data_IF_994156861419
#
_entry.id   IF_994156861419
#
_cell.length_a   1.000
_cell.length_b   1.000
_cell.length_c   1.000
_cell.angle_alpha   90.00
_cell.angle_beta   90.00
_cell.angle_gamma   90.00
#
_symmetry.space_group_name_H-M   'P 1'
#
loop_
_entity.id
_entity.type
_entity.pdbx_description
1 polymer ?
#
# COMPACT_ATOMS: atom_id res chain seq x y z
N UNK A 1 -26.10 -2.44 10.08
CA UNK A 1 -25.32 -1.51 9.80
C UNK A 1 -26.11 -0.92 8.71
N UNK A 2 -26.86 0.43 8.63
CA UNK A 2 -27.41 1.34 7.93
C UNK A 2 -26.23 2.36 7.30
N UNK A 3 -25.89 1.91 6.35
CA UNK A 3 -24.83 2.41 5.08
C UNK A 3 -25.74 4.06 4.47
N UNK A 4 -25.42 5.11 5.26
CA UNK A 4 -26.31 6.34 5.16
C UNK A 4 -25.35 6.96 3.88
N UNK A 5 -25.31 7.42 2.93
CA UNK A 5 -24.61 8.25 1.67
C UNK A 5 -24.52 9.29 2.26
N UNK A 6 -25.61 10.41 3.09
CA UNK A 6 -24.79 11.11 3.52
C UNK A 6 -24.09 11.12 3.93
N UNK A 7 -23.34 10.88 4.75
CA UNK A 7 -22.26 11.06 5.69
C UNK A 7 -21.32 11.14 4.68
N UNK A 8 -20.85 10.80 3.33
CA UNK A 8 -19.65 10.89 2.93
C UNK A 8 -19.71 12.08 2.20
N UNK A 9 -21.07 13.08 2.11
CA UNK A 9 -21.23 14.57 1.28
C UNK A 9 -21.26 15.25 2.36
N UNK A 10 -21.88 15.04 4.21
CA UNK A 10 -21.64 15.60 4.94
C UNK A 10 -20.65 15.14 6.07
N UNK A 11 -19.51 15.01 6.08
CA UNK A 11 -19.16 14.37 7.16
C UNK A 11 -19.29 14.71 8.63
N UNK A 12 -19.58 13.97 9.52
CA UNK A 12 -19.13 14.50 10.48
C UNK A 12 -18.24 15.14 11.63
N UNK A 13 -18.26 16.12 12.08
CA UNK A 13 -17.33 16.80 12.24
C UNK A 13 -15.73 16.29 12.96
N UNK A 14 -14.83 16.45 12.73
CA UNK A 14 -13.55 16.14 13.30
C UNK A 14 -13.67 15.87 14.79
N UNK A 15 -13.30 14.50 14.95
CA UNK A 15 -13.73 14.48 16.68
C UNK A 15 -12.22 13.41 17.09
N UNK A 16 -11.58 13.60 17.93
CA UNK A 16 -10.43 12.63 18.88
C UNK A 16 -11.36 11.31 19.17
N UNK A 17 -11.22 10.28 18.32
CA UNK A 17 -11.12 8.52 18.69
C UNK A 17 -10.50 8.67 19.78
N UNK A 18 -11.14 7.91 20.99
CA UNK A 18 -11.03 7.22 21.96
C UNK A 18 -9.66 5.82 21.49
N UNK A 19 -9.09 5.99 22.89
CA UNK A 19 -8.06 4.65 22.28
C UNK A 19 -8.85 3.05 22.06
N UNK A 20 -10.58 3.05 22.62
CA UNK A 20 -10.94 2.05 22.76
C UNK A 20 -11.58 1.35 20.99
N UNK A 21 -12.23 2.84 20.62
CA UNK A 21 -12.16 2.91 19.04
C UNK A 21 -11.39 3.08 17.80
N UNK A 22 -10.09 2.60 18.12
CA UNK A 22 -8.59 2.61 17.71
C UNK A 22 -7.80 1.58 17.69
N UNK A 23 -8.22 0.72 19.15
CA UNK A 23 -8.08 -0.89 19.63
C UNK A 23 -8.04 -2.04 18.26
N UNK A 24 -8.87 -1.65 17.53
CA UNK A 24 -9.44 -2.74 16.56
C UNK A 24 -8.53 -2.37 14.78
N UNK A 25 -7.28 -2.81 15.33
CA UNK A 25 -6.27 -2.32 14.65
C UNK A 25 -5.66 -3.74 13.38
N UNK A 26 -6.08 -5.03 13.66
CA UNK A 26 -6.03 -5.85 13.31
C UNK A 26 -6.41 -5.74 11.69
N UNK A 27 -7.77 -6.05 11.26
CA UNK A 27 -7.91 -5.17 10.12
C UNK A 27 -7.25 -4.12 9.19
N UNK A 28 -6.92 -3.26 9.78
CA UNK A 28 -5.75 -2.59 9.22
C UNK A 28 -4.32 -2.79 9.23
N UNK A 29 -3.41 -3.79 9.96
CA UNK A 29 -2.38 -3.73 9.97
C UNK A 29 -2.31 -4.84 9.01
N UNK A 30 -3.45 -5.94 8.56
CA UNK A 30 -3.18 -6.82 7.44
C UNK A 30 -3.57 -6.05 6.39
N UNK A 31 -4.67 -4.95 6.45
CA UNK A 31 -4.50 -4.59 5.42
C UNK A 31 -2.99 -3.98 4.97
N UNK A 32 -2.29 -3.39 5.66
CA UNK A 32 -1.31 -2.51 5.82
C UNK A 32 -0.27 -3.34 4.78
N UNK A 33 -0.04 -4.93 5.83
CA UNK A 33 0.97 -6.16 5.47
C UNK A 33 0.54 -6.08 4.08
N UNK A 34 -0.71 -6.44 3.74
CA UNK A 34 -0.98 -6.93 2.10
C UNK A 34 -0.29 -6.06 0.95
N UNK A 35 -1.43 -4.83 1.35
CA UNK A 35 -0.36 -3.40 0.45
C UNK A 35 0.60 -3.45 0.25
N UNK A 36 1.40 -3.43 1.48
CA UNK A 36 3.02 -2.91 1.48
C UNK A 36 3.86 -4.01 0.66
N UNK A 37 3.17 -5.52 1.25
CA UNK A 37 3.83 -6.46 0.38
C UNK A 37 3.65 -6.75 -0.90
N UNK A 38 2.23 -7.20 -1.28
CA UNK A 38 1.89 -6.93 -3.09
C UNK A 38 2.38 -5.77 -3.50
N UNK A 39 1.74 -5.09 -3.56
CA UNK A 39 2.32 -3.51 -4.25
C UNK A 39 3.89 -3.16 -4.45
N UNK A 40 4.70 -3.31 -3.03
CA UNK A 40 6.32 -3.52 -3.59
C UNK A 40 6.77 -4.02 -3.94
N UNK A 41 5.99 -6.08 -3.80
CA UNK A 41 6.68 -6.75 -4.55
C UNK A 41 5.95 -6.54 -6.30
N UNK A 42 5.40 -6.03 -6.70
CA UNK A 42 4.90 -5.42 -8.02
C UNK A 42 5.77 -4.32 -8.18
N UNK A 43 6.25 -3.42 -7.55
CA UNK A 43 7.39 -2.53 -7.89
C UNK A 43 8.60 -3.03 -8.02
N UNK A 44 8.90 -3.66 -7.25
CA UNK A 44 10.26 -4.14 -6.84
C UNK A 44 10.75 -5.35 -8.47
N UNK A 45 9.84 -5.96 -8.50
CA UNK A 45 9.76 -6.84 -9.70
C UNK A 45 9.83 -6.05 -11.69
N UNK A 46 9.82 -4.64 -11.21
CA UNK A 46 9.73 -3.64 -12.12
C UNK A 46 8.75 -4.06 -13.50
N UNK A 47 7.55 -5.05 -12.84
CA UNK A 47 6.48 -4.73 -13.98
C UNK A 47 5.73 -3.80 -14.40
N UNK A 48 6.01 -2.85 -13.40
CA UNK A 48 5.32 -0.96 -13.95
C UNK A 48 6.03 -0.64 -15.22
N UNK A 49 7.22 -1.06 -15.18
CA UNK A 49 8.07 -0.66 -16.45
C UNK A 49 8.06 -1.23 -17.66
N UNK A 50 7.46 -2.51 -17.60
CA UNK A 50 7.61 -3.58 -18.79
C UNK A 50 6.92 -2.98 -19.96
N UNK A 51 7.58 -3.05 -20.95
CA UNK A 51 7.01 -2.43 -22.49
C UNK A 51 6.15 -3.64 -22.91
N UNK A 52 4.84 -3.34 -23.35
CA UNK A 52 4.04 -4.20 -23.28
C UNK A 52 3.15 -3.84 -24.54
N UNK A 53 2.09 -4.58 -25.08
CA UNK A 53 1.14 -4.32 -26.39
C UNK A 53 0.44 -3.10 -25.68
N UNK A 54 -0.04 -2.78 -24.89
CA UNK A 54 -0.62 -1.35 -24.47
C UNK A 54 0.07 -0.14 -25.11
N UNK A 55 1.34 -0.75 -24.76
CA UNK A 55 2.57 0.70 -25.74
C UNK A 55 2.36 0.32 -26.78
N UNK A 56 2.99 -0.25 -27.56
CA UNK A 56 2.41 -0.49 -29.40
C UNK A 56 1.03 -0.27 -29.41
N UNK A 57 0.27 -0.57 -28.36
CA UNK A 57 -1.31 0.13 -29.39
C UNK A 57 -1.14 1.70 -29.54
N UNK A 58 -0.73 2.06 -28.32
CA UNK A 58 -0.53 3.67 -28.34
C UNK A 58 0.22 4.02 -29.12
N UNK A 59 1.17 3.36 -30.26
CA UNK A 59 2.17 3.93 -31.45
C UNK A 59 3.76 4.37 -30.51
N UNK A 60 4.02 3.85 -28.86
CA UNK A 60 5.04 4.55 -28.40
C UNK A 60 6.03 3.47 -28.69
N UNK A 61 7.35 3.62 -29.90
CA UNK A 61 8.39 2.84 -29.85
C UNK A 61 8.88 2.73 -28.51
N UNK A 62 9.99 1.62 -28.68
CA UNK A 62 10.57 1.27 -27.77
C UNK A 62 11.82 2.15 -26.92
N UNK A 63 12.36 2.91 -27.73
CA UNK A 63 12.73 3.88 -27.69
C UNK A 63 12.21 5.40 -26.60
N UNK A 64 11.15 5.58 -27.67
CA UNK A 64 10.43 6.53 -26.58
C UNK A 64 9.54 6.39 -25.19
N UNK A 65 9.20 4.93 -24.89
CA UNK A 65 9.00 4.10 -23.90
C UNK A 65 10.20 4.17 -23.13
N UNK A 66 11.14 4.21 -23.66
CA UNK A 66 12.37 4.26 -22.26
C UNK A 66 12.66 6.16 -21.82
N UNK A 67 12.84 6.69 -22.97
CA UNK A 67 12.65 7.86 -22.61
C UNK A 67 11.89 8.59 -21.40
N UNK A 68 10.75 7.99 -21.60
CA UNK A 68 9.28 8.29 -20.65
C UNK A 68 9.88 8.17 -19.20
N UNK A 69 10.83 6.67 -19.39
CA UNK A 69 10.86 5.76 -18.25
C UNK A 69 12.59 5.77 -17.71
N UNK A 70 12.84 6.89 -17.50
CA UNK A 70 14.37 6.92 -17.27
C UNK A 70 15.15 5.73 -16.17
N UNK A 71 15.92 5.48 -16.03
CA UNK A 71 16.75 4.68 -15.36
C UNK A 71 16.39 4.79 -13.98
N UNK A 72 17.20 6.10 -13.16
CA UNK A 72 16.74 6.74 -12.21
C UNK A 72 15.90 6.58 -11.96
N UNK A 73 14.26 6.90 -12.49
CA UNK A 73 13.23 6.55 -11.73
C UNK A 73 12.61 4.92 -11.57
N UNK A 74 12.79 4.24 -12.28
CA UNK A 74 12.80 2.87 -12.41
C UNK A 74 13.33 2.03 -11.42
N UNK A 75 14.59 2.50 -10.69
CA UNK A 75 15.77 1.96 -9.62
C UNK A 75 15.04 2.92 -8.79
N UNK A 76 14.27 4.16 -8.30
CA UNK A 76 13.55 4.63 -7.19
C UNK A 76 12.39 3.88 -6.78
N UNK A 77 11.46 3.49 -7.62
CA UNK A 77 10.54 2.46 -7.62
C UNK A 77 10.40 1.30 -7.34
N UNK A 78 11.84 0.95 -7.92
CA UNK A 78 12.28 -0.73 -7.13
C UNK A 78 13.01 -0.74 -5.60
N UNK A 79 13.63 0.54 -5.71
CA UNK A 79 13.92 0.34 -3.89
C UNK A 79 12.69 0.99 -3.09
N UNK A 80 11.78 1.76 -3.69
CA UNK A 80 10.36 2.10 -2.92
C UNK A 80 10.00 0.70 -2.73
N UNK A 81 9.87 -0.04 -3.72
CA UNK A 81 9.02 -1.46 -3.72
C UNK A 81 9.76 -2.35 -2.78
N UNK A 82 11.14 -2.22 -2.35
CA UNK A 82 11.79 -3.06 -1.53
C UNK A 82 11.76 -2.52 0.28
N UNK A 83 11.48 -1.53 0.13
CA UNK A 83 11.11 -0.56 1.11
C UNK A 83 9.60 -0.45 1.60
N UNK A 84 9.04 -1.12 0.61
CA UNK A 84 7.45 -1.26 1.16
C UNK A 84 7.39 -2.83 1.92
N UNK A 85 8.39 -3.56 1.13
CA UNK A 85 8.03 -5.34 1.53
C UNK A 85 8.72 -5.12 2.72
N UNK A 86 9.52 -5.03 3.22
CA UNK A 86 10.03 -5.00 4.64
C UNK A 86 9.63 -3.70 5.36
N UNK A 87 8.77 -2.79 5.06
CA UNK A 87 7.32 -2.29 6.51
C UNK A 87 6.49 -3.32 6.53
N UNK A 88 6.42 -3.71 5.42
CA UNK A 88 5.03 -4.86 5.03
C UNK A 88 5.35 -6.65 6.43
N UNK A 89 6.83 -6.19 6.12
CA UNK A 89 7.24 -7.72 7.26
C UNK A 89 7.07 -6.99 8.27
N UNK A 90 7.81 -5.69 8.94
CA UNK A 90 7.71 -4.97 10.15
C UNK A 90 5.92 -4.80 10.51
N UNK A 91 5.10 -4.36 9.97
CA UNK A 91 3.89 -4.40 10.37
C UNK A 91 3.24 -5.66 10.73
N UNK A 92 3.74 -6.80 9.72
CA UNK A 92 2.90 -7.71 9.36
C UNK A 92 3.00 -8.78 10.89
N UNK A 93 4.26 -8.52 11.42
CA UNK A 93 4.72 -9.24 12.41
C UNK A 93 4.31 -8.39 13.79
N UNK A 94 4.27 -7.19 13.47
CA UNK A 94 3.29 -6.50 15.14
C UNK A 94 2.58 -7.31 15.65
N UNK A 95 2.75 -7.66 17.54
CA UNK A 95 2.11 -7.97 18.03
C UNK A 95 2.99 -9.67 17.98
N UNK A 96 3.36 -10.22 17.38
CA UNK A 96 3.73 -11.79 17.23
C UNK A 96 5.21 -11.62 17.73
N UNK A 97 5.93 -10.61 16.63
CA UNK A 97 7.45 -11.23 17.40
C UNK A 97 7.61 -9.72 17.86
N UNK A 98 7.16 -8.87 17.82
CA UNK A 98 7.48 -7.24 19.21
C UNK A 98 6.74 -6.72 19.36
N UNK A 99 6.19 -6.09 20.36
CA UNK A 99 5.32 -4.90 20.61
C UNK A 99 4.11 -5.99 21.19
N UNK A 100 4.43 -6.96 21.99
CA UNK A 100 3.55 -8.04 22.62
C UNK A 100 2.55 -7.50 23.53
N UNK A 101 2.53 -5.77 23.97
CA UNK A 101 1.16 -5.74 24.83
C UNK A 101 0.11 -4.81 24.03
N UNK A 102 0.82 -5.16 22.62
CA UNK A 102 -0.61 -4.86 21.92
C UNK A 102 -2.24 -5.51 22.18
N UNK A 103 -3.18 -4.62 23.03
CA UNK A 103 -4.39 -4.97 23.20
C UNK A 103 -4.99 -5.03 21.52
N UNK A 104 -5.51 -6.02 21.14
CA UNK A 104 -6.76 -6.28 20.12
C UNK A 104 -7.40 -6.42 20.67
N UNK A 105 -8.81 -5.84 20.16
CA UNK A 105 -9.46 -6.17 21.27
C UNK A 105 -10.12 -7.76 20.82
N UNK A 106 -10.31 -8.72 22.02
CA UNK A 106 -10.91 -9.99 22.17
C UNK A 106 -12.23 -10.22 21.39
N UNK A 107 -12.65 -10.65 19.99
CA UNK A 107 -13.51 -10.72 19.62
C UNK A 107 -14.33 -11.33 20.22
#
# INVERSE_FOLDING_TARGET
MQSNILSVFNPPPERTLTEEETRDCIPCQIMSTMFSVGFGSYLLSGKAFQYSQKEKNKGISPQDFQKLNPAWWRYTLRTVGGCLIGFGFIRGSEGWLWNKNKEYNRF
#
